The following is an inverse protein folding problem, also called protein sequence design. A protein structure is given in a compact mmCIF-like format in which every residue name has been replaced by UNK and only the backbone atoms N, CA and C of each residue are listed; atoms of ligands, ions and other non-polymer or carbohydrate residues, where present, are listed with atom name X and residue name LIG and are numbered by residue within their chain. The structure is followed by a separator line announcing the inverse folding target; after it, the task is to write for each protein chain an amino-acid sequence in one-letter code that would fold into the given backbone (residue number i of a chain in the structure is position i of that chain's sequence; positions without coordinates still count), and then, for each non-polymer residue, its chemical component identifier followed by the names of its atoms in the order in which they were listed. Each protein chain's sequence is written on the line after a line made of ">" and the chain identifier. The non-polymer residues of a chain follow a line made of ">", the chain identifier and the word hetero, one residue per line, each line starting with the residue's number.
data_IF_750707914558
#
_entry.id   IF_750707914558
#
_cell.length_a   1.000
_cell.length_b   1.000
_cell.length_c   1.000
_cell.angle_alpha   90.00
_cell.angle_beta   90.00
_cell.angle_gamma   90.00
#
_symmetry.space_group_name_H-M   'P 1'
#
loop_
_entity.id
_entity.type
_entity.pdbx_description
1 polymer ?
#
# COMPACT_ATOMS: atom_id res chain seq x y z
N UNK A 1 42.87 28.54 22.46
CA UNK A 1 42.08 28.72 21.10
C UNK A 1 42.79 27.25 20.57
N UNK A 2 41.37 26.50 20.58
CA UNK A 2 41.49 25.51 19.73
C UNK A 2 40.18 24.89 19.39
N UNK A 3 39.86 25.19 18.42
CA UNK A 3 38.60 25.31 17.53
C UNK A 3 38.16 23.67 17.49
N UNK A 4 36.90 23.84 17.70
CA UNK A 4 35.77 22.33 17.00
C UNK A 4 36.30 22.12 15.78
N UNK A 5 36.44 20.81 15.24
CA UNK A 5 36.55 20.37 14.07
C UNK A 5 35.27 19.83 13.44
N UNK A 6 34.50 20.45 12.57
CA UNK A 6 33.09 20.43 11.96
C UNK A 6 33.78 19.11 11.28
N UNK A 7 32.41 17.92 11.06
CA UNK A 7 32.35 16.81 10.64
C UNK A 7 31.61 17.56 9.06
N UNK A 8 32.06 17.51 7.95
CA UNK A 8 31.70 17.68 6.90
C UNK A 8 30.83 16.94 6.22
N UNK A 9 29.30 17.33 6.37
CA UNK A 9 28.10 17.00 5.08
C UNK A 9 27.57 15.37 4.57
N UNK A 10 26.80 15.32 4.33
CA UNK A 10 25.57 14.28 3.81
C UNK A 10 24.42 15.51 4.00
N UNK A 11 24.52 16.58 3.57
CA UNK A 11 23.97 17.55 3.12
C UNK A 11 23.43 17.16 1.57
N UNK A 12 22.33 16.16 1.48
CA UNK A 12 21.74 15.81 0.25
C UNK A 12 20.42 14.61 0.30
N UNK A 13 19.70 14.45 1.30
CA UNK A 13 18.54 14.59 1.19
C UNK A 13 17.95 15.72 0.77
N UNK A 14 16.96 15.95 -0.03
CA UNK A 14 16.26 16.97 -0.27
C UNK A 14 15.66 17.24 1.01
N UNK A 15 15.77 18.59 2.06
CA UNK A 15 15.32 18.94 2.85
C UNK A 15 13.78 19.59 2.55
N UNK A 16 13.62 19.90 1.77
CA UNK A 16 12.50 20.16 1.35
C UNK A 16 11.16 19.86 0.34
N UNK A 17 11.27 18.42 -0.16
CA UNK A 17 10.33 17.59 -0.85
C UNK A 17 9.31 16.78 0.03
N UNK A 18 8.19 17.39 0.35
CA UNK A 18 6.84 16.53 0.56
C UNK A 18 6.70 15.94 -1.09
N UNK A 19 6.97 15.27 -0.93
CA UNK A 19 6.03 14.81 -2.06
C UNK A 19 4.30 14.56 -1.15
N UNK A 20 3.96 15.79 -1.90
CA UNK A 20 2.27 15.22 -1.61
C UNK A 20 1.67 14.83 -2.87
N UNK A 21 1.52 13.87 -2.97
CA UNK A 21 0.41 12.96 -3.39
C UNK A 21 -1.21 13.84 -2.86
N UNK A 22 -1.41 14.46 -4.47
CA UNK A 22 -2.55 15.38 -4.38
C UNK A 22 -3.16 14.81 -5.53
N UNK A 23 -4.42 14.01 -4.92
CA UNK A 23 -5.26 13.45 -5.76
C UNK A 23 -6.15 14.47 -6.65
N UNK A 24 -5.60 15.00 -7.78
CA UNK A 24 -6.46 16.33 -8.68
C UNK A 24 -7.83 15.63 -8.97
N UNK A 25 -8.85 14.93 -8.58
CA UNK A 25 -9.84 14.54 -8.71
C UNK A 25 -10.25 13.94 -7.56
N UNK A 26 -11.58 14.11 -6.69
CA UNK A 26 -12.10 13.24 -5.77
C UNK A 26 -13.18 12.32 -6.69
N UNK A 27 -12.84 11.14 -6.78
CA UNK A 27 -13.83 9.95 -6.67
C UNK A 27 -15.10 9.60 -5.66
N UNK A 28 -15.78 9.23 -6.01
CA UNK A 28 -16.43 8.19 -4.93
C UNK A 28 -15.86 6.86 -3.79
N UNK A 29 -15.75 7.23 -3.03
CA UNK A 29 -15.29 6.65 -1.72
C UNK A 29 -15.64 4.74 -1.73
N UNK A 30 -15.29 4.10 -2.64
CA UNK A 30 -15.62 2.62 -2.31
C UNK A 30 -15.42 2.06 -1.24
N UNK A 31 -14.53 2.12 -0.55
CA UNK A 31 -14.48 1.45 0.55
C UNK A 31 -13.52 2.44 1.75
N UNK A 32 -13.61 2.59 2.69
CA UNK A 32 -13.06 2.91 4.05
C UNK A 32 -12.12 1.76 4.98
N UNK A 33 -11.16 2.22 5.75
CA UNK A 33 -10.23 1.35 6.46
C UNK A 33 -9.36 2.26 7.26
N UNK A 34 -8.36 1.39 8.01
CA UNK A 34 -7.48 2.27 7.97
C UNK A 34 -6.31 1.98 7.13
N UNK A 35 -5.64 3.41 6.75
CA UNK A 35 -4.55 4.10 6.37
C UNK A 35 -3.26 3.14 6.50
N UNK A 36 -2.30 2.83 5.95
CA UNK A 36 -0.76 2.73 5.71
C UNK A 36 -0.05 2.76 4.93
N UNK A 37 0.98 3.85 5.76
CA UNK A 37 1.81 4.48 4.37
C UNK A 37 1.31 5.98 4.07
N UNK A 38 2.31 6.40 3.44
CA UNK A 38 1.92 7.89 3.26
C UNK A 38 1.62 8.19 1.73
N UNK A 39 1.88 7.26 0.37
CA UNK A 39 1.93 6.88 -0.76
C UNK A 39 0.40 6.85 -1.08
N UNK A 40 0.61 6.87 -2.77
CA UNK A 40 -0.95 6.68 -3.37
C UNK A 40 -0.66 5.63 -4.58
N UNK A 41 -1.79 4.85 -4.26
CA UNK A 41 -1.34 3.61 -5.44
C UNK A 41 -2.71 3.45 -6.23
N UNK A 42 -1.92 3.14 -7.72
CA UNK A 42 -3.67 2.55 -8.31
C UNK A 42 -3.53 2.15 -9.67
N UNK A 43 -4.41 1.01 -9.74
CA UNK A 43 -4.57 0.25 -10.72
C UNK A 43 -6.23 -0.67 -11.11
N UNK A 44 -5.87 -1.88 -11.68
CA UNK A 44 -6.98 -2.44 -11.93
C UNK A 44 -7.12 -3.50 -10.12
N UNK A 45 -8.44 -3.43 -9.65
CA UNK A 45 -8.44 -4.46 -8.90
C UNK A 45 -8.36 -6.00 -9.23
N UNK A 46 -7.71 -6.51 -7.86
CA UNK A 46 -7.69 -8.39 -8.22
C UNK A 46 -7.79 -8.88 -6.63
N UNK A 47 -9.24 -9.07 -6.78
CA UNK A 47 -9.85 -9.68 -5.63
C UNK A 47 -9.27 -11.46 -5.61
N UNK A 48 -8.38 -11.64 -4.75
CA UNK A 48 -8.06 -13.35 -4.38
C UNK A 48 -8.13 -13.58 -3.01
N UNK A 49 -8.59 -14.60 -3.21
CA UNK A 49 -9.41 -15.20 -2.01
C UNK A 49 -7.86 -16.12 -1.26
N UNK A 50 -7.40 -16.79 -2.35
CA UNK A 50 -6.38 -18.18 -1.65
C UNK A 50 -5.19 -17.95 -2.57
N UNK A 51 -4.20 -18.78 -1.92
CA UNK A 51 -2.49 -18.58 -2.48
C UNK A 51 -2.78 -18.73 -3.37
N UNK A 52 -3.60 -20.09 -4.16
CA UNK A 52 -3.36 -20.75 -5.33
C UNK A 52 -3.92 -19.34 -6.74
N UNK A 53 -4.60 -18.05 -6.32
CA UNK A 53 -4.72 -17.17 -7.67
C UNK A 53 -3.90 -16.23 -7.50
N UNK A 54 -2.61 -16.44 -6.65
CA UNK A 54 -1.70 -15.08 -6.92
C UNK A 54 -0.94 -15.07 -8.20
N UNK A 55 -0.85 -16.08 -9.19
CA UNK A 55 -0.60 -16.29 -10.25
C UNK A 55 -1.66 -15.23 -11.05
N UNK A 56 -2.80 -14.65 -11.11
CA UNK A 56 -3.90 -13.98 -11.41
C UNK A 56 -3.11 -12.46 -11.06
N UNK A 57 -2.82 -12.13 -10.12
CA UNK A 57 -1.95 -10.56 -10.03
C UNK A 57 -0.82 -9.93 -10.63
N UNK A 58 -0.99 -9.20 -10.87
CA UNK A 58 -0.28 -8.88 -12.00
C UNK A 58 0.78 -7.47 -11.51
N UNK A 59 2.28 -7.19 -11.94
CA UNK A 59 2.39 -5.95 -11.32
C UNK A 59 2.20 -4.64 -11.61
N UNK A 60 1.27 -3.67 -10.56
CA UNK A 60 0.64 -2.51 -10.68
C UNK A 60 -0.91 -2.83 -10.58
N UNK A 61 -1.56 -3.86 -9.75
CA UNK A 61 -2.41 -4.09 -9.72
C UNK A 61 -2.98 -3.80 -7.94
N UNK A 62 -4.12 -3.73 -8.10
CA UNK A 62 -4.42 -3.60 -6.32
C UNK A 62 -5.04 -4.75 -5.67
N UNK A 63 -4.40 -5.36 -4.81
CA UNK A 63 -4.34 -6.53 -3.94
C UNK A 63 -5.93 -6.57 -3.17
N UNK A 64 -6.47 -7.22 -3.69
CA UNK A 64 -7.82 -6.71 -2.29
C UNK A 64 -7.82 -8.66 -1.74
N UNK A 65 -7.89 -8.31 -0.68
CA UNK A 65 -8.01 -10.19 0.08
C UNK A 65 -9.01 -9.76 1.38
N UNK A 66 -9.57 -11.08 1.94
CA UNK A 66 -9.84 -11.15 3.60
C UNK A 66 -9.20 -10.57 4.44
N UNK A 67 -7.65 -11.70 4.12
CA UNK A 67 -7.17 -11.41 4.89
C UNK A 67 -5.50 -12.19 4.50
N UNK A 68 -4.24 -11.75 4.37
CA UNK A 68 -3.32 -12.37 4.01
C UNK A 68 -2.22 -12.74 5.28
N UNK A 69 -1.60 -13.55 4.62
CA UNK A 69 -0.76 -14.65 5.08
C UNK A 69 0.83 -14.67 4.74
N UNK A 70 2.04 -15.08 5.25
CA UNK A 70 3.29 -14.79 4.96
C UNK A 70 3.51 -15.19 3.08
N UNK A 71 3.01 -16.61 2.98
CA UNK A 71 2.95 -16.78 1.69
C UNK A 71 2.79 -15.66 0.49
N UNK A 72 2.10 -15.17 0.70
CA UNK A 72 1.50 -13.47 -0.44
C UNK A 72 2.36 -12.45 -0.49
N UNK A 73 3.58 -12.68 0.21
CA UNK A 73 4.78 -11.69 0.02
C UNK A 73 5.37 -11.48 -1.47
N UNK A 74 5.48 -12.70 -2.18
CA UNK A 74 6.09 -12.33 -3.63
C UNK A 74 5.09 -11.72 -4.43
N UNK A 75 3.48 -12.11 -4.05
CA UNK A 75 2.29 -10.91 -4.92
C UNK A 75 2.22 -9.72 -4.60
N UNK A 76 2.46 -9.60 -2.83
CA UNK A 76 2.54 -8.15 -2.37
C UNK A 76 3.32 -7.13 -3.14
N UNK A 77 4.64 -7.69 -3.33
CA UNK A 77 5.80 -7.38 -3.83
C UNK A 77 5.26 -6.69 -5.30
N UNK A 78 4.38 -7.40 -5.92
CA UNK A 78 4.10 -6.66 -6.94
C UNK A 78 2.87 -6.08 -7.45
N UNK A 79 1.94 -6.01 -6.06
CA UNK A 79 1.13 -4.72 -6.07
C UNK A 79 1.26 -3.36 -6.22
N UNK A 80 0.20 -2.72 -6.23
CA UNK A 80 0.44 -0.93 -6.33
C UNK A 80 -0.06 -0.45 -4.88
N UNK A 81 -0.78 -1.39 -4.47
CA UNK A 81 -1.30 -1.16 -3.43
C UNK A 81 -2.15 -2.32 -2.77
N UNK A 82 -2.84 -2.22 -1.25
CA UNK A 82 -3.24 -3.42 -0.68
C UNK A 82 -4.37 -2.95 -0.08
N UNK A 83 -5.45 -3.72 -0.28
CA UNK A 83 -6.75 -3.78 0.61
C UNK A 83 -7.25 -5.18 0.75
N UNK A 84 -7.49 -4.66 2.35
CA UNK A 84 -8.01 -6.09 3.18
C UNK A 84 -9.31 -5.75 4.07
N UNK A 85 -9.65 -6.64 3.87
CA UNK A 85 -11.38 -6.38 4.80
C UNK A 85 -10.94 -6.47 6.41
N UNK A 86 -9.83 -7.44 6.73
CA UNK A 86 -9.59 -7.90 7.92
C UNK A 86 -8.01 -6.79 8.47
N UNK A 87 -8.03 -6.72 9.60
CA UNK A 87 -6.39 -6.57 10.05
C UNK A 87 -6.53 -5.24 10.70
N UNK A 88 -5.41 -4.90 11.60
CA UNK A 88 -5.84 -3.64 12.09
C UNK A 88 -3.82 -3.35 11.88
N UNK A 89 -3.67 -2.15 12.62
CA UNK A 89 -2.66 -1.05 12.06
C UNK A 89 -0.83 -2.22 12.57
N UNK A 90 -1.47 -3.48 13.01
CA UNK A 90 -0.19 -4.28 13.26
C UNK A 90 -0.19 -5.50 13.07
N UNK A 91 -1.54 -5.80 11.88
CA UNK A 91 -1.19 -7.17 11.06
C UNK A 91 -0.29 -7.66 10.30
N UNK A 92 -0.55 -8.82 9.40
CA UNK A 92 1.02 -8.78 8.48
C UNK A 92 0.72 -8.21 7.48
N UNK A 93 -0.77 -7.60 6.74
CA UNK A 93 -0.44 -6.70 5.79
C UNK A 93 0.06 -5.38 6.06
N UNK A 94 -0.22 -4.72 7.27
CA UNK A 94 -0.03 -3.52 7.59
C UNK A 94 1.52 -3.49 7.93
N UNK A 95 2.04 -4.56 8.50
CA UNK A 95 3.75 -4.73 8.84
C UNK A 95 4.16 -4.55 7.30
N UNK A 96 4.20 -5.40 6.39
CA UNK A 96 5.01 -5.39 4.70
C UNK A 96 4.19 -4.64 4.14
N UNK A 97 3.38 -3.72 4.39
CA UNK A 97 3.06 -2.59 3.08
C UNK A 97 4.06 -1.44 3.81
N UNK A 98 4.48 -1.33 5.09
CA UNK A 98 4.92 -0.01 5.29
C UNK A 98 6.71 -0.39 4.91
N UNK A 99 7.15 -2.27 5.05
CA UNK A 99 8.46 -2.43 4.73
C UNK A 99 8.70 -2.50 2.90
N UNK A 100 7.67 -2.86 2.37
CA UNK A 100 7.53 -2.56 0.62
C UNK A 100 7.34 -1.47 0.29
N UNK A 101 6.82 -0.21 1.36
CA UNK A 101 6.40 0.88 0.93
C UNK A 101 5.42 1.27 0.15
N UNK A 102 4.69 0.47 0.16
CA UNK A 102 3.39 0.27 -0.92
C UNK A 102 1.89 0.67 0.22
N UNK A 103 1.05 1.47 -0.61
CA UNK A 103 0.20 1.88 0.60
C UNK A 103 -0.90 0.78 0.45
N UNK A 104 -1.51 1.19 2.00
CA UNK A 104 -2.37 -0.37 2.09
C UNK A 104 -3.48 0.21 2.84
N UNK A 105 -4.75 -0.10 2.94
CA UNK A 105 -5.99 0.36 3.42
C UNK A 105 -6.20 -1.43 4.19
N UNK A 106 -6.33 -1.21 5.77
CA UNK A 106 -6.71 -2.68 6.80
C UNK A 106 -7.85 -2.37 7.29
N UNK A 107 -8.81 -3.42 7.35
CA UNK A 107 -10.24 -3.72 7.98
C UNK A 107 -10.74 -2.87 7.58
N UNK A 108 -11.31 -2.92 6.11
CA UNK A 108 -12.36 -2.27 5.61
C UNK A 108 -13.70 -3.17 5.26
N UNK A 109 -13.92 -4.49 5.98
CA UNK A 109 -14.91 -5.12 6.48
C UNK A 109 -15.55 -5.92 5.01
N UNK A 110 -15.71 -5.01 4.26
CA UNK A 110 -16.51 -5.63 2.85
C UNK A 110 -15.95 -5.18 1.42
N UNK A 111 -14.61 -4.90 1.83
CA UNK A 111 -13.88 -4.77 0.11
C UNK A 111 -14.06 -5.91 -0.72
N UNK A 112 -14.19 -6.90 -0.48
CA UNK A 112 -13.97 -8.17 -1.40
C UNK A 112 -15.72 -8.21 -2.46
N UNK A 113 -16.43 -7.85 -1.29
CA UNK A 113 -17.59 -7.38 -1.89
C UNK A 113 -18.22 -6.13 -2.45
N UNK A 114 -17.45 -5.32 -2.62
CA UNK A 114 -17.89 -4.07 -3.21
C UNK A 114 -16.71 -3.52 -4.38
N UNK A 115 -15.48 -4.01 -4.01
CA UNK A 115 -14.34 -4.20 -5.14
C UNK A 115 -14.40 -5.28 -6.26
N UNK A 116 -14.51 -5.16 -7.73
CA UNK A 116 -15.05 -5.98 -8.56
C UNK A 116 -13.69 -6.41 -9.27
N UNK A 117 -13.46 -7.68 -9.88
CA UNK A 117 -11.99 -7.69 -10.81
C UNK A 117 -11.90 -6.67 -11.52
N UNK A 118 -10.76 -6.51 -11.71
CA UNK A 118 -10.34 -5.33 -13.16
C UNK A 118 -10.68 -4.29 -12.89
N UNK A 119 -11.87 -3.77 -12.04
CA UNK A 119 -12.07 -2.48 -11.79
C UNK A 119 -10.76 -1.60 -11.07
N UNK A 120 -10.64 -0.29 -12.17
CA UNK A 120 -9.55 0.78 -11.98
C UNK A 120 -9.74 1.75 -10.66
N UNK A 121 -9.00 1.21 -9.53
CA UNK A 121 -9.45 2.09 -7.69
C UNK A 121 -8.27 2.89 -7.71
N UNK A 122 -7.86 3.57 -6.83
CA UNK A 122 -6.84 4.66 -6.48
C UNK A 122 -7.08 4.23 -4.74
N UNK A 123 -5.81 4.01 -4.36
CA UNK A 123 -6.15 3.55 -2.69
C UNK A 123 -4.56 4.75 -1.89
#
# INVERSE_FOLDING_TARGET
>A
IVQARPETVKSRASATVMERYLLKEKGTVLVEGRAIGQRIGAGPVKVINDVSEMDKVQPGDVLVSDMTDPDWEPVMKRASAIVTNRGGRTCHAAIIARELGIPAVVGCGNATQILQDGQGVTV
#
